data_IF_046498684538
#
_entry.id   IF_046498684538
#
_cell.length_a   1.000
_cell.length_b   1.000
_cell.length_c   1.000
_cell.angle_alpha   90.00
_cell.angle_beta   90.00
_cell.angle_gamma   90.00
#
_symmetry.space_group_name_H-M   'P 1'
#
loop_
_entity.id
_entity.type
_entity.pdbx_description
1 polymer ?
#
# COMPACT_ATOMS: atom_id res chain seq x y z
N UNK A 1 -12.74 -7.70 44.57
CA UNK A 1 -11.85 -6.66 44.45
C UNK A 1 -12.27 -5.35 44.21
N UNK A 2 -12.81 -5.20 43.12
CA UNK A 2 -13.02 -3.60 42.68
C UNK A 2 -14.10 -3.25 43.75
N UNK A 3 -15.24 -3.75 43.99
CA UNK A 3 -15.99 -3.05 45.37
C UNK A 3 -15.18 -2.97 45.91
N UNK A 4 -15.13 -4.01 47.16
CA UNK A 4 -15.14 -3.97 48.51
C UNK A 4 -12.96 -3.97 48.80
N UNK A 5 -12.59 -4.08 47.40
CA UNK A 5 -11.12 -4.16 47.66
C UNK A 5 -10.51 -5.81 48.04
N UNK A 6 -9.27 -5.73 48.64
CA UNK A 6 -8.78 -7.23 49.03
C UNK A 6 -8.14 -6.98 50.03
N UNK A 7 -8.16 -8.03 51.26
CA UNK A 7 -7.15 -7.93 52.47
C UNK A 7 -6.52 -9.25 52.59
N UNK A 8 -5.13 -9.04 53.36
CA UNK A 8 -4.72 -10.39 53.37
C UNK A 8 -4.80 -11.23 54.24
N UNK A 9 -4.52 -12.56 54.91
CA UNK A 9 -4.72 -13.34 55.82
C UNK A 9 -4.90 -12.61 57.41
N UNK A 10 -3.91 -11.44 57.29
CA UNK A 10 -3.58 -10.72 58.33
C UNK A 10 -4.42 -9.62 58.39
N UNK A 11 -4.73 -8.96 57.82
CA UNK A 11 -6.02 -7.92 57.85
C UNK A 11 -5.51 -6.86 57.08
N UNK A 12 -3.92 -6.95 56.28
CA UNK A 12 -3.47 -5.84 56.07
C UNK A 12 -4.21 -5.72 54.49
N UNK A 13 -4.43 -4.22 54.04
CA UNK A 13 -4.99 -4.17 52.71
C UNK A 13 -4.18 -3.85 51.58
N UNK A 14 -4.40 -5.39 51.01
CA UNK A 14 -3.83 -5.52 49.18
C UNK A 14 -3.98 -4.70 48.53
N UNK A 15 -5.72 -4.38 48.83
CA UNK A 15 -6.91 -3.69 47.37
C UNK A 15 -7.87 -2.69 47.82
N UNK A 16 -7.86 -1.09 47.80
CA UNK A 16 -8.44 -0.65 48.26
C UNK A 16 -9.88 -1.05 48.13
N UNK A 17 -10.17 -1.29 46.66
CA UNK A 17 -11.64 -0.99 45.99
C UNK A 17 -12.51 0.21 46.36
N UNK A 18 -13.52 0.41 45.59
CA UNK A 18 -14.22 1.72 45.46
C UNK A 18 -14.82 2.13 46.70
N UNK A 19 -15.40 0.75 47.66
CA UNK A 19 -16.38 1.63 48.87
C UNK A 19 -15.39 2.00 50.04
N UNK A 20 -14.03 1.32 49.76
CA UNK A 20 -12.72 2.27 51.05
C UNK A 20 -12.38 3.36 50.65
N UNK A 21 -12.63 3.60 49.36
CA UNK A 21 -12.40 5.01 48.50
C UNK A 21 -13.13 6.07 48.97
N UNK A 22 -14.41 5.35 49.72
CA UNK A 22 -15.89 6.94 49.70
C UNK A 22 -16.52 6.53 48.65
N UNK A 23 -16.48 5.78 47.98
CA UNK A 23 -17.94 5.69 47.24
C UNK A 23 -18.79 4.83 47.77
N UNK A 24 -20.41 4.87 47.80
CA UNK A 24 -21.05 4.36 47.96
C UNK A 24 -21.42 3.31 47.22
N UNK A 25 -22.00 2.05 47.79
CA UNK A 25 -21.29 0.53 47.23
C UNK A 25 -22.80 0.18 46.44
N UNK A 26 -23.69 0.81 46.41
CA UNK A 26 -24.79 1.12 45.25
C UNK A 26 -24.20 1.52 43.92
N UNK A 27 -23.75 2.26 43.98
CA UNK A 27 -22.61 3.03 42.85
C UNK A 27 -21.64 2.20 42.02
N UNK A 28 -21.13 1.76 43.16
CA UNK A 28 -19.86 0.67 42.88
C UNK A 28 -20.14 -0.81 42.07
N UNK A 29 -21.18 -0.93 42.67
CA UNK A 29 -22.09 -2.13 42.21
C UNK A 29 -22.98 -1.78 40.68
N UNK A 30 -23.44 -0.56 40.74
CA UNK A 30 -23.80 -0.52 39.65
C UNK A 30 -23.00 -0.18 38.39
N UNK A 31 -21.57 0.79 38.62
CA UNK A 31 -20.47 0.45 37.71
C UNK A 31 -19.99 -0.85 37.14
N UNK A 32 -20.28 -1.64 38.28
CA UNK A 32 -19.30 -2.86 37.92
C UNK A 32 -20.29 -4.06 37.25
N UNK A 33 -22.03 -3.68 36.91
CA UNK A 33 -22.54 -4.28 36.56
C UNK A 33 -22.20 -3.76 34.79
N UNK A 34 -22.55 -2.56 34.88
CA UNK A 34 -22.54 -1.44 33.69
C UNK A 34 -20.86 -1.88 32.68
N UNK A 35 -19.95 -2.28 33.43
CA UNK A 35 -18.31 -2.60 33.32
C UNK A 35 -18.26 -3.80 32.63
N UNK A 36 -19.15 -4.85 33.45
CA UNK A 36 -19.20 -6.56 33.23
C UNK A 36 -20.48 -6.29 31.81
N UNK A 37 -21.39 -6.14 31.54
CA UNK A 37 -22.23 -5.68 30.41
C UNK A 37 -21.16 -5.25 29.20
N UNK A 38 -20.82 -4.37 29.45
CA UNK A 38 -19.89 -3.77 28.57
C UNK A 38 -18.63 -4.88 28.58
N UNK A 39 -17.75 -5.66 28.81
CA UNK A 39 -17.32 -6.84 29.02
C UNK A 39 -17.58 -7.91 28.03
N UNK A 40 -18.82 -8.41 28.15
CA UNK A 40 -19.47 -9.21 27.25
C UNK A 40 -19.70 -8.75 26.04
N UNK A 41 -19.87 -7.50 25.57
CA UNK A 41 -20.19 -6.68 24.67
C UNK A 41 -18.50 -6.04 23.87
N UNK A 42 -17.55 -6.12 24.28
CA UNK A 42 -16.20 -5.25 24.58
C UNK A 42 -15.70 -5.77 23.03
N UNK A 43 -15.81 -6.78 22.59
CA UNK A 43 -15.43 -6.80 21.06
C UNK A 43 -16.81 -7.14 20.38
N UNK A 44 -16.71 -6.35 19.35
CA UNK A 44 -18.34 -5.83 18.52
C UNK A 44 -17.81 -7.13 17.16
N UNK A 45 -18.59 -8.72 17.34
CA UNK A 45 -18.33 -9.66 16.65
C UNK A 45 -18.84 -8.99 15.08
N UNK A 46 -19.34 -8.18 15.26
CA UNK A 46 -19.80 -7.75 13.83
C UNK A 46 -18.89 -7.06 13.11
N UNK A 47 -18.17 -6.11 13.70
CA UNK A 47 -16.90 -5.43 12.97
C UNK A 47 -15.88 -7.38 13.04
N UNK A 48 -15.47 -7.95 13.89
CA UNK A 48 -14.28 -8.83 13.35
C UNK A 48 -15.08 -10.33 12.38
N UNK A 49 -16.20 -10.05 12.60
CA UNK A 49 -16.66 -10.67 11.26
C UNK A 49 -17.00 -10.52 9.66
N UNK A 50 -16.85 -8.70 9.61
CA UNK A 50 -16.29 -7.89 8.67
C UNK A 50 -15.41 -7.78 8.39
N UNK A 51 -14.01 -8.04 9.28
CA UNK A 51 -12.81 -8.20 8.94
C UNK A 51 -12.42 -9.26 8.07
N UNK A 52 -12.61 -10.89 9.31
CA UNK A 52 -12.98 -11.95 8.62
C UNK A 52 -12.80 -12.17 7.36
N UNK A 53 -13.80 -11.62 6.93
CA UNK A 53 -14.05 -11.60 5.27
C UNK A 53 -12.98 -11.04 4.39
N UNK A 54 -12.97 -9.87 5.04
CA UNK A 54 -11.93 -8.86 3.93
C UNK A 54 -10.24 -10.00 4.31
N UNK A 55 -9.94 -10.34 5.04
CA UNK A 55 -8.97 -11.42 5.36
C UNK A 55 -8.81 -12.59 4.44
N UNK A 56 -9.91 -12.94 4.65
CA UNK A 56 -10.05 -14.39 3.72
C UNK A 56 -10.11 -14.14 2.13
N UNK A 57 -10.92 -12.92 1.61
CA UNK A 57 -11.09 -12.25 0.54
C UNK A 57 -9.20 -12.34 -0.44
N UNK A 58 -8.76 -10.63 0.95
CA UNK A 58 -7.59 -10.90 0.28
C UNK A 58 -6.29 -12.04 0.21
N UNK A 59 -5.86 -13.27 1.51
CA UNK A 59 -5.69 -14.52 1.53
C UNK A 59 -6.08 -14.91 0.07
N UNK A 60 -7.06 -15.29 -0.27
CA UNK A 60 -7.83 -16.01 -1.41
C UNK A 60 -6.96 -15.25 -3.09
N UNK A 61 -7.71 -13.98 -2.93
CA UNK A 61 -6.60 -13.11 -4.29
C UNK A 61 -5.02 -13.28 -4.31
N UNK A 62 -4.28 -13.12 -3.44
CA UNK A 62 -3.39 -13.57 -2.80
C UNK A 62 -2.76 -15.02 -3.43
N UNK A 63 -3.52 -16.32 -3.09
CA UNK A 63 -3.19 -17.66 -3.38
C UNK A 63 -3.60 -17.83 -4.86
N UNK A 64 -4.84 -17.59 -5.43
CA UNK A 64 -5.37 -17.97 -6.37
C UNK A 64 -5.08 -16.78 -7.62
N UNK A 65 -4.84 -15.27 -7.48
CA UNK A 65 -4.44 -14.28 -8.54
C UNK A 65 -3.09 -13.42 -8.07
N UNK A 66 -2.03 -14.31 -7.57
CA UNK A 66 -1.04 -13.93 -7.24
C UNK A 66 -0.22 -12.28 -7.79
N UNK A 67 -0.08 -12.57 -8.83
CA UNK A 67 0.23 -11.33 -9.56
C UNK A 67 -0.59 -10.31 -9.68
N UNK A 68 -1.68 -9.99 -10.05
CA UNK A 68 -2.64 -9.01 -9.80
C UNK A 68 -2.87 -8.48 -8.54
N UNK A 69 -2.84 -9.63 -7.57
CA UNK A 69 -2.71 -8.85 -6.26
C UNK A 69 -1.91 -8.18 -5.97
N UNK A 70 -0.18 -8.64 -6.12
CA UNK A 70 0.77 -7.96 -6.14
C UNK A 70 1.15 -6.38 -6.60
N UNK A 71 0.02 -6.45 -8.05
CA UNK A 71 -0.11 -5.54 -8.95
C UNK A 71 -0.54 -4.08 -8.27
N UNK A 72 -1.97 -4.98 -7.59
CA UNK A 72 -2.68 -3.98 -6.76
C UNK A 72 -2.55 -3.25 -5.68
N UNK A 73 -1.53 -4.12 -5.20
CA UNK A 73 -0.36 -3.76 -3.67
C UNK A 73 0.24 -3.22 -3.97
N UNK A 74 1.40 -2.78 -5.05
CA UNK A 74 2.50 -1.92 -5.71
C UNK A 74 1.05 -0.90 -6.00
N UNK A 75 0.29 -0.54 -6.38
CA UNK A 75 -0.28 0.35 -6.69
C UNK A 75 -0.89 1.49 -5.90
N UNK A 76 -1.54 0.76 -4.87
CA UNK A 76 -1.73 0.93 -3.34
C UNK A 76 -0.81 2.24 -3.02
N UNK A 77 0.83 1.88 -3.09
CA UNK A 77 1.58 2.52 -2.18
C UNK A 77 2.29 3.50 -3.56
N UNK A 78 1.68 4.18 -4.87
CA UNK A 78 2.13 5.30 -5.49
C UNK A 78 2.26 6.60 -5.22
N UNK A 79 1.21 6.58 -3.95
CA UNK A 79 1.68 7.53 -2.86
C UNK A 79 2.63 7.78 -1.96
N UNK A 80 3.52 6.83 -1.80
CA UNK A 80 4.48 6.10 -0.91
C UNK A 80 5.61 5.15 -1.18
N UNK A 81 6.35 5.80 -2.26
CA UNK A 81 7.66 4.70 -3.15
C UNK A 81 8.75 4.11 -2.51
N UNK A 82 8.68 4.42 -0.89
CA UNK A 82 9.50 3.83 0.17
C UNK A 82 9.02 2.39 0.39
N UNK A 83 7.72 2.10 0.15
CA UNK A 83 7.06 1.20 0.72
C UNK A 83 7.41 0.24 -0.47
N UNK A 84 7.49 0.18 -2.01
CA UNK A 84 7.68 -0.54 -3.28
C UNK A 84 8.79 -1.23 -3.09
N UNK A 85 9.94 -0.83 -3.00
CA UNK A 85 11.07 -2.25 -2.94
C UNK A 85 10.30 -3.29 -1.72
N UNK A 86 9.93 -3.00 -1.17
CA UNK A 86 9.74 -4.31 -0.15
C UNK A 86 8.31 -4.77 -0.85
N UNK A 87 7.57 -4.15 -1.40
CA UNK A 87 6.89 -5.25 -2.00
C UNK A 87 6.93 -6.15 -3.60
N UNK A 88 8.01 -5.28 -4.29
CA UNK A 88 8.79 -5.58 -5.21
C UNK A 88 9.93 -6.83 -3.99
N UNK A 89 10.74 -7.07 -3.29
CA UNK A 89 11.21 -7.90 -2.96
C UNK A 89 10.19 -9.30 -2.37
N UNK A 90 8.75 -9.14 -1.93
CA UNK A 90 7.91 -10.13 -1.70
C UNK A 90 7.40 -10.72 -2.89
N UNK A 91 7.22 -10.08 -4.28
CA UNK A 91 7.19 -10.36 -5.74
C UNK A 91 8.04 -11.21 -6.03
N UNK A 92 9.37 -10.99 -6.06
CA UNK A 92 10.66 -12.28 -6.43
C UNK A 92 10.41 -13.26 -4.89
N UNK A 93 10.04 -13.24 -4.03
CA UNK A 93 9.53 -14.34 -3.14
C UNK A 93 8.65 -14.79 -3.72
N UNK A 94 7.71 -14.78 -4.24
CA UNK A 94 6.77 -15.05 -4.94
C UNK A 94 6.68 -15.83 -6.16
N UNK A 95 8.46 -15.13 -6.68
CA UNK A 95 8.60 -15.61 -8.01
C UNK A 95 7.75 -14.87 -8.96
N UNK A 96 7.42 -13.99 -8.81
CA UNK A 96 6.64 -13.39 -9.81
C UNK A 96 7.84 -11.62 -10.54
N UNK A 97 7.95 -12.10 -11.15
CA UNK A 97 8.94 -11.03 -12.58
C UNK A 97 8.39 -9.45 -12.57
N UNK A 98 9.52 -8.77 -12.49
CA UNK A 98 9.20 -7.52 -12.50
C UNK A 98 9.90 -6.80 -13.38
N UNK A 99 8.75 -6.83 -14.96
CA UNK A 99 9.32 -5.73 -15.91
C UNK A 99 9.96 -4.80 -15.56
N UNK A 100 11.17 -4.52 -16.53
CA UNK A 100 11.78 -3.00 -16.19
C UNK A 100 10.18 -1.79 -16.88
N UNK A 101 10.55 -0.67 -16.44
CA UNK A 101 9.19 0.39 -17.06
C UNK A 101 10.04 0.51 -18.41
N UNK A 102 8.86 0.65 -19.36
CA UNK A 102 9.09 0.73 -21.18
C UNK A 102 8.52 1.97 -20.80
N UNK A 103 8.80 2.70 -22.55
CA UNK A 103 8.38 4.19 -22.93
C UNK A 103 7.06 3.54 -23.33
N UNK A 104 6.98 2.41 -24.21
CA UNK A 104 5.96 1.94 -25.36
C UNK A 104 4.63 0.96 -24.65
N UNK A 105 5.07 0.70 -23.32
CA UNK A 105 4.35 -0.34 -22.97
C UNK A 105 3.99 -0.22 -21.75
N UNK A 106 4.95 0.87 -20.64
CA UNK A 106 4.08 0.58 -18.90
C UNK A 106 3.06 1.99 -19.30
N UNK A 107 2.09 1.88 -18.11
CA UNK A 107 1.33 2.95 -17.73
C UNK A 107 1.51 3.70 -16.57
N UNK A 108 1.16 4.77 -16.15
CA UNK A 108 1.15 5.59 -14.44
C UNK A 108 1.04 4.38 -13.96
N UNK A 109 0.78 3.47 -14.31
CA UNK A 109 0.39 2.16 -12.66
C UNK A 109 1.13 0.83 -13.06
N UNK A 110 1.33 0.13 -11.84
CA UNK A 110 2.09 -1.09 -12.21
C UNK A 110 1.08 -1.75 -12.96
N UNK A 111 1.14 -3.18 -14.02
CA UNK A 111 0.11 -3.45 -14.66
C UNK A 111 0.53 -5.27 -15.02
N UNK A 112 -0.26 -6.20 -15.43
CA UNK A 112 -0.19 -7.27 -15.55
C UNK A 112 0.08 -7.28 -17.01
N UNK A 113 1.36 -7.95 -17.05
CA UNK A 113 1.88 -7.99 -18.77
C UNK A 113 2.92 -9.88 -18.69
N UNK A 114 1.27 -10.57 -19.65
CA UNK A 114 1.80 -12.19 -19.86
C UNK A 114 2.19 -12.47 -18.42
N UNK A 115 1.43 -12.56 -17.51
CA UNK A 115 1.60 -13.00 -16.05
C UNK A 115 2.99 -12.69 -15.61
N UNK A 116 3.09 -11.78 -15.63
CA UNK A 116 4.75 -10.17 -15.30
C UNK A 116 3.90 -9.27 -14.66
N UNK A 117 4.94 -8.44 -13.89
CA UNK A 117 4.17 -7.05 -13.84
C UNK A 117 5.15 -5.83 -14.28
N UNK A 118 4.28 -4.95 -15.02
CA UNK A 118 5.31 -4.34 -15.71
C UNK A 118 5.32 -3.13 -14.67
N UNK A 119 6.51 -2.59 -14.47
CA UNK A 119 7.01 -1.27 -13.54
C UNK A 119 6.05 -0.13 -14.54
N UNK A 120 5.32 0.58 -13.05
CA UNK A 120 4.64 1.78 -13.48
C UNK A 120 5.58 3.10 -13.85
N UNK A 121 5.52 3.85 -14.38
CA UNK A 121 6.01 5.33 -14.77
C UNK A 121 5.86 6.25 -13.51
N UNK A 122 4.56 6.33 -13.12
CA UNK A 122 4.28 6.65 -11.58
C UNK A 122 4.82 6.59 -10.53
N UNK A 123 5.87 5.54 -10.87
CA UNK A 123 6.71 4.95 -9.71
C UNK A 123 8.13 5.06 -9.70
N UNK A 124 8.49 5.69 -10.85
CA UNK A 124 9.53 6.29 -11.38
C UNK A 124 9.92 8.17 -9.92
N UNK A 125 11.25 8.27 -9.22
CA UNK A 125 11.18 9.65 -8.94
C UNK A 125 10.98 10.43 -9.76
N UNK A 126 10.67 11.49 -9.80
CA UNK A 126 10.81 12.93 -10.46
C UNK A 126 10.14 13.00 -11.61
N UNK A 127 9.18 11.81 -11.82
CA UNK A 127 8.09 11.37 -12.95
C UNK A 127 6.81 11.75 -12.75
N UNK A 128 6.58 12.65 -12.95
CA UNK A 128 5.19 13.51 -12.26
C UNK A 128 3.86 12.46 -13.06
N UNK A 129 2.85 12.57 -12.60
CA UNK A 129 1.35 11.97 -13.36
C UNK A 129 0.81 12.67 -14.27
N UNK A 130 0.88 13.85 -14.67
CA UNK A 130 0.41 14.70 -15.73
C UNK A 130 1.40 14.25 -16.71
N UNK A 131 3.13 14.03 -16.48
CA UNK A 131 3.81 13.57 -17.62
C UNK A 131 3.78 12.85 -17.85
N UNK A 132 3.65 11.47 -17.44
CA UNK A 132 3.16 9.69 -17.41
C UNK A 132 1.86 10.08 -18.49
N UNK A 133 0.42 10.56 -17.89
CA UNK A 133 -0.45 10.73 -18.68
C UNK A 133 -0.48 11.34 -20.16
N UNK A 134 0.26 12.59 -20.66
CA UNK A 134 0.91 13.07 -21.50
C UNK A 134 1.30 12.07 -22.46
N UNK A 135 2.77 11.44 -22.12
CA UNK A 135 2.93 10.25 -22.73
C UNK A 135 2.64 9.09 -23.17
N UNK A 136 1.58 8.66 -22.39
CA UNK A 136 0.47 7.86 -22.20
C UNK A 136 -0.34 8.00 -23.88
N UNK A 137 -1.03 9.42 -23.51
CA UNK A 137 -1.85 9.82 -24.42
C UNK A 137 -1.35 10.25 -26.17
N UNK A 138 -0.14 10.66 -25.76
CA UNK A 138 0.29 10.94 -27.02
C UNK A 138 0.58 9.71 -27.69
N UNK A 139 1.37 8.58 -27.23
CA UNK A 139 1.88 7.20 -27.62
C UNK A 139 0.15 6.37 -28.02
N UNK A 140 -0.77 6.38 -27.95
CA UNK A 140 -2.29 5.83 -27.64
C UNK A 140 -2.56 6.32 -29.36
N UNK A 141 -2.56 7.76 -29.22
CA UNK A 141 -2.90 8.85 -30.18
C UNK A 141 -1.97 8.67 -32.05
N UNK A 142 -0.72 8.58 -31.34
CA UNK A 142 0.23 8.33 -32.97
C UNK A 142 1.18 7.15 -32.72
N UNK A 143 0.94 6.39 -31.88
CA UNK A 143 1.57 5.28 -32.18
C UNK A 143 2.73 4.96 -30.69
N UNK A 144 3.48 3.78 -31.42
CA UNK A 144 4.46 3.66 -30.57
C UNK A 144 5.53 4.90 -30.84
N UNK A 145 6.40 5.41 -29.98
CA UNK A 145 7.91 6.31 -29.66
C UNK A 145 8.84 4.96 -30.67
N UNK A 146 9.64 5.84 -31.85
CA UNK A 146 10.65 5.13 -32.59
C UNK A 146 12.23 5.09 -32.12
N UNK A 147 12.11 5.91 -31.69
CA UNK A 147 13.49 6.32 -30.89
C UNK A 147 13.46 7.65 -29.63
N UNK A 148 14.84 7.65 -29.03
CA UNK A 148 14.98 8.62 -28.18
C UNK A 148 14.42 10.00 -28.86
N UNK A 149 15.18 10.34 -30.03
CA UNK A 149 14.93 11.57 -30.61
C UNK A 149 13.59 11.75 -30.89
N UNK A 150 12.71 10.50 -31.73
CA UNK A 150 11.05 11.06 -31.62
C UNK A 150 10.54 10.98 -30.50
N UNK A 151 10.75 10.32 -29.75
CA UNK A 151 10.00 10.87 -27.74
C UNK A 151 10.06 12.31 -27.87
N UNK A 152 11.83 13.05 -27.93
CA UNK A 152 11.82 14.20 -27.59
C UNK A 152 11.13 15.32 -28.38
N UNK A 153 10.97 14.96 -29.38
CA UNK A 153 10.04 15.84 -31.18
C UNK A 153 8.82 15.85 -30.49
N UNK A 154 8.38 14.74 -30.13
CA UNK A 154 6.92 14.57 -29.61
C UNK A 154 6.39 14.82 -28.59
N UNK A 155 7.70 15.12 -27.49
CA UNK A 155 7.73 15.77 -26.25
C UNK A 155 7.37 17.36 -25.88
N UNK A 156 8.31 17.86 -27.04
CA UNK A 156 8.66 19.05 -27.02
C UNK A 156 7.12 20.13 -26.73
N UNK A 157 7.10 20.90 -25.68
CA UNK A 157 6.50 21.88 -25.49
C UNK A 157 5.40 21.47 -24.05
N UNK A 158 5.36 20.10 -24.22
CA UNK A 158 4.80 19.34 -23.31
C UNK A 158 4.92 19.51 -21.48
N UNK A 159 4.16 18.77 -20.46
CA UNK A 159 4.50 18.73 -19.16
C UNK A 159 5.94 17.66 -19.06
N UNK A 160 6.21 17.59 -19.85
CA UNK A 160 7.73 16.47 -19.50
C UNK A 160 9.04 17.11 -19.29
N UNK A 161 9.42 17.80 -18.51
CA UNK A 161 10.85 18.29 -18.54
C UNK A 161 12.12 17.58 -18.40
N UNK A 162 13.05 18.29 -18.37
CA UNK A 162 14.54 17.57 -18.43
C UNK A 162 14.57 16.53 -17.43
N UNK A 163 14.33 16.94 -16.24
CA UNK A 163 14.83 15.89 -14.86
C UNK A 163 13.72 15.03 -14.99
N UNK A 164 12.18 14.66 -15.71
CA UNK A 164 11.60 13.44 -16.10
C UNK A 164 12.14 12.79 -16.90
N UNK A 165 13.01 13.36 -18.11
CA UNK A 165 13.57 12.72 -19.32
C UNK A 165 14.77 11.86 -18.30
N UNK A 166 15.20 12.53 -17.74
CA UNK A 166 16.57 11.97 -16.77
C UNK A 166 16.34 11.00 -15.58
N UNK A 167 15.09 10.93 -15.31
CA UNK A 167 14.89 10.06 -14.40
C UNK A 167 14.00 8.77 -15.03
N UNK A 168 13.55 8.46 -15.93
CA UNK A 168 13.04 7.72 -17.25
C UNK A 168 14.32 6.94 -17.88
N UNK A 169 15.07 7.63 -18.38
CA UNK A 169 16.53 7.19 -18.65
C UNK A 169 16.91 6.35 -17.69
N UNK A 170 17.59 7.16 -16.34
CA UNK A 170 17.93 6.16 -15.32
C UNK A 170 17.43 5.22 -15.01
N UNK A 171 15.64 5.06 -15.11
CA UNK A 171 15.13 4.09 -15.15
C UNK A 171 14.88 2.76 -16.29
N UNK A 172 15.39 3.22 -17.20
CA UNK A 172 15.77 2.49 -18.08
C UNK A 172 14.59 1.54 -18.84
N UNK A 173 13.79 3.26 -19.20
CA UNK A 173 12.46 3.29 -19.54
C UNK A 173 12.74 3.46 -21.44
N UNK A 174 13.79 3.50 -21.69
CA UNK A 174 14.39 3.37 -23.06
C UNK A 174 15.21 2.55 -23.71
N UNK A 175 15.46 1.61 -22.38
CA UNK A 175 16.43 0.34 -22.92
C UNK A 175 15.95 -0.17 -24.30
N UNK A 176 14.92 -0.34 -25.03
CA UNK A 176 14.37 -0.96 -25.84
C UNK A 176 15.01 -0.39 -27.08
N UNK A 177 15.26 1.06 -27.21
CA UNK A 177 15.60 1.47 -28.29
C UNK A 177 17.98 1.62 -28.49
N UNK A 178 18.09 1.44 -29.54
CA UNK A 178 19.38 1.31 -30.49
C UNK A 178 20.05 2.04 -29.33
N UNK A 179 20.09 3.42 -28.89
CA UNK A 179 20.85 3.90 -27.71
C UNK A 179 20.89 3.30 -26.67
N UNK A 180 22.24 3.82 -26.03
CA UNK A 180 23.05 3.54 -24.83
C UNK A 180 22.62 4.28 -23.66
N UNK A 181 22.27 4.30 -22.63
CA UNK A 181 21.68 5.37 -21.63
C UNK A 181 23.24 6.53 -21.39
N UNK A 182 24.23 5.77 -22.26
CA UNK A 182 25.12 7.07 -21.82
C UNK A 182 25.40 7.84 -23.08
N UNK A 183 24.52 8.00 -23.82
CA UNK A 183 24.35 8.70 -25.42
C UNK A 183 22.86 9.10 -25.27
N UNK A 184 22.20 8.78 -24.08
CA UNK A 184 21.07 9.31 -24.05
C UNK A 184 21.10 10.74 -23.14
#
# INVERSE_FOLDING_TARGET
IFIHGQIDENGKIIETGCVRNGWDEKSANKIFDEMSEFAKYAFNKSHAACYAVVSYRTAYLKAYYPTEFMAAMLNSFLGNLDKIPEYIDECKRMNIEILKPDINRSYTKFTVDGGKIRFGLGSIKNVGLAAVDTIVANREKNGEYISFTDFCERMEGEAVNKKCIESLIKAGAFDNFVETRSTL
#
